data_IF_712366511348
#
_entry.id   IF_712366511348
#
_cell.length_a   1.000
_cell.length_b   1.000
_cell.length_c   1.000
_cell.angle_alpha   90.00
_cell.angle_beta   90.00
_cell.angle_gamma   90.00
#
_symmetry.space_group_name_H-M   'P 1'
#
loop_
_entity.id
_entity.type
_entity.pdbx_description
1 polymer ?
#
# COMPACT_ATOMS: atom_id res chain seq x y z
N UNK A 1 -56.41 45.02 -7.64
CA UNK A 1 -56.90 45.77 -8.84
C UNK A 1 -56.45 45.51 -9.76
N UNK A 2 -56.95 45.87 -10.92
CA UNK A 2 -57.32 45.06 -12.01
C UNK A 2 -57.46 43.44 -11.66
N UNK A 3 -58.10 42.60 -12.06
CA UNK A 3 -59.25 42.75 -13.21
C UNK A 3 -59.01 42.53 -14.34
N UNK A 4 -59.36 41.32 -15.37
CA UNK A 4 -60.16 41.53 -16.60
C UNK A 4 -60.70 40.36 -16.47
N UNK A 5 -62.58 40.43 -17.28
CA UNK A 5 -63.19 39.37 -17.39
C UNK A 5 -63.98 39.44 -18.92
N UNK A 6 -63.84 38.59 -19.87
CA UNK A 6 -64.93 38.43 -20.61
C UNK A 6 -64.99 36.97 -21.31
N UNK A 7 -65.87 36.06 -21.53
CA UNK A 7 -67.05 35.78 -22.11
C UNK A 7 -67.89 35.95 -23.24
N UNK A 8 -68.38 34.91 -23.94
CA UNK A 8 -69.29 34.69 -25.38
C UNK A 8 -68.16 33.77 -25.94
N UNK A 9 -69.30 32.84 -26.14
CA UNK A 9 -70.17 32.11 -27.30
C UNK A 9 -69.82 32.32 -29.04
N UNK A 10 -70.34 31.67 -30.04
CA UNK A 10 -70.68 30.27 -30.27
C UNK A 10 -69.94 28.99 -30.80
N UNK A 11 -70.67 28.37 -31.72
CA UNK A 11 -71.70 28.12 -32.12
C UNK A 11 -72.08 26.31 -32.61
N UNK A 12 -73.00 25.96 -33.01
CA UNK A 12 -72.89 24.79 -33.82
C UNK A 12 -73.50 24.96 -35.20
N UNK A 13 -73.82 23.96 -36.48
CA UNK A 13 -74.37 22.43 -35.95
C UNK A 13 -73.72 21.39 -37.10
N UNK A 14 -74.43 20.45 -36.91
CA UNK A 14 -74.54 19.19 -38.13
C UNK A 14 -73.38 18.82 -38.76
N UNK A 15 -73.17 18.05 -39.50
CA UNK A 15 -74.20 16.79 -39.94
C UNK A 15 -74.19 15.02 -39.72
N UNK A 16 -75.36 14.49 -39.72
CA UNK A 16 -75.87 12.86 -39.55
C UNK A 16 -74.79 12.30 -40.17
N UNK A 17 -74.51 10.93 -39.56
CA UNK A 17 -75.10 9.86 -40.15
C UNK A 17 -75.08 8.22 -38.81
N UNK A 18 -76.36 7.49 -39.08
CA UNK A 18 -76.83 6.80 -37.89
C UNK A 18 -75.81 5.40 -38.13
N UNK A 19 -76.27 4.65 -37.32
CA UNK A 19 -76.34 2.95 -36.85
C UNK A 19 -75.98 2.31 -35.56
N UNK A 20 -76.69 1.20 -35.18
CA UNK A 20 -76.86 0.93 -34.07
C UNK A 20 -76.10 -0.65 -33.64
N UNK A 21 -75.25 -0.17 -32.58
CA UNK A 21 -74.77 -2.02 -32.26
C UNK A 21 -74.29 -1.60 -30.80
N UNK A 22 -75.05 -2.55 -30.10
CA UNK A 22 -75.44 -2.83 -28.47
C UNK A 22 -74.51 -2.83 -27.80
N UNK A 23 -74.37 -2.57 -26.78
CA UNK A 23 -73.15 -2.57 -25.21
C UNK A 23 -72.70 -4.04 -24.95
N UNK A 24 -71.58 -4.02 -24.74
CA UNK A 24 -71.06 -5.46 -23.88
C UNK A 24 -70.69 -4.63 -22.47
N UNK A 25 -70.25 -4.77 -21.73
CA UNK A 25 -70.06 -4.50 -20.34
C UNK A 25 -68.00 -5.13 -20.07
N UNK A 26 -67.49 -4.20 -19.90
CA UNK A 26 -65.67 -4.82 -19.73
C UNK A 26 -65.54 -4.63 -18.52
N UNK A 27 -65.16 -6.15 -17.79
CA UNK A 27 -64.74 -6.67 -16.30
C UNK A 27 -63.04 -6.09 -16.63
N UNK A 28 -62.71 -5.58 -15.40
CA UNK A 28 -60.92 -5.24 -15.33
C UNK A 28 -60.46 -6.09 -15.95
N UNK A 29 -59.22 -5.52 -17.01
CA UNK A 29 -57.86 -6.17 -16.77
C UNK A 29 -57.06 -6.47 -15.57
N UNK A 30 -57.00 -7.60 -14.85
CA UNK A 30 -55.92 -7.74 -13.68
C UNK A 30 -54.86 -7.68 -14.14
N UNK A 31 -53.84 -6.45 -13.55
CA UNK A 31 -52.19 -6.41 -14.15
C UNK A 31 -51.25 -7.42 -13.67
N UNK A 32 -51.01 -8.76 -14.26
CA UNK A 32 -50.24 -9.66 -13.66
C UNK A 32 -48.93 -8.88 -13.83
N UNK A 33 -48.32 -9.01 -12.59
CA UNK A 33 -46.71 -8.16 -12.54
C UNK A 33 -45.49 -9.16 -12.96
N UNK A 34 -45.54 -8.57 -14.21
CA UNK A 34 -44.08 -8.73 -14.83
C UNK A 34 -43.17 -8.27 -13.38
N UNK A 35 -42.52 -9.57 -13.42
CA UNK A 35 -41.20 -9.98 -13.18
C UNK A 35 -39.78 -9.21 -13.94
N UNK A 36 -39.79 -7.92 -13.99
CA UNK A 36 -38.77 -7.14 -14.67
C UNK A 36 -37.30 -7.87 -13.73
N UNK A 37 -36.99 -8.91 -14.08
CA UNK A 37 -35.77 -9.37 -13.77
C UNK A 37 -34.45 -7.95 -13.58
N UNK A 38 -34.55 -7.57 -12.69
CA UNK A 38 -33.41 -6.53 -12.45
C UNK A 38 -32.05 -6.84 -12.61
N UNK A 39 -31.62 -6.78 -13.99
CA UNK A 39 -30.16 -6.80 -14.14
C UNK A 39 -29.66 -5.92 -13.60
N UNK A 40 -29.11 -5.92 -12.12
CA UNK A 40 -28.26 -5.32 -11.20
C UNK A 40 -27.01 -4.79 -12.72
N UNK A 41 -27.25 -3.52 -12.94
CA UNK A 41 -26.36 -2.72 -13.85
C UNK A 41 -25.11 -2.56 -12.61
N UNK A 42 -24.04 -3.75 -12.72
CA UNK A 42 -22.60 -3.72 -11.97
C UNK A 42 -21.93 -2.89 -12.85
N UNK A 43 -22.38 -1.72 -13.25
CA UNK A 43 -21.86 -0.50 -13.61
C UNK A 43 -21.35 0.43 -12.17
N UNK A 44 -20.36 0.04 -11.28
CA UNK A 44 -19.88 0.69 -10.87
C UNK A 44 -19.13 2.26 -11.06
N UNK A 45 -19.40 3.03 -10.53
CA UNK A 45 -18.69 3.97 -11.19
C UNK A 45 -17.45 4.17 -10.66
N UNK A 46 -16.19 3.70 -11.66
CA UNK A 46 -15.07 3.49 -11.31
C UNK A 46 -14.69 4.92 -11.02
N UNK A 47 -13.70 4.72 -9.25
CA UNK A 47 -13.41 5.92 -8.77
C UNK A 47 -12.27 6.00 -8.99
N UNK A 48 -11.97 7.68 -8.97
CA UNK A 48 -10.79 7.74 -9.69
C UNK A 48 -9.77 7.98 -7.92
N UNK A 49 -9.96 6.85 -7.78
CA UNK A 49 -8.88 5.67 -6.68
C UNK A 49 -8.18 4.43 -7.20
N UNK A 50 -7.26 4.68 -7.45
CA UNK A 50 -6.60 3.42 -7.84
C UNK A 50 -6.44 2.22 -6.95
N UNK A 51 -6.26 2.98 -5.70
CA UNK A 51 -6.39 1.57 -4.19
C UNK A 51 -7.72 0.39 -4.32
N UNK A 52 -8.99 1.79 -4.28
CA UNK A 52 -10.19 1.13 -4.26
C UNK A 52 -10.53 0.32 -5.75
N UNK A 53 -9.96 0.75 -7.22
CA UNK A 53 -10.07 0.11 -8.01
C UNK A 53 -9.31 -1.50 -7.86
N UNK A 54 -8.21 -1.15 -7.37
CA UNK A 54 -7.26 -2.44 -7.77
C UNK A 54 -7.70 -3.30 -6.53
N UNK A 55 -7.95 -3.03 -5.25
CA UNK A 55 -8.78 -3.98 -4.92
C UNK A 55 -9.95 -4.37 -4.84
N UNK A 56 -11.19 -4.13 -5.91
CA UNK A 56 -12.67 -4.23 -6.59
C UNK A 56 -12.19 -5.37 -7.80
N UNK A 57 -10.69 -5.61 -8.19
CA UNK A 57 -10.25 -6.10 -9.50
C UNK A 57 -9.25 -6.97 -9.36
N UNK A 58 -7.92 -6.74 -8.80
CA UNK A 58 -6.92 -7.55 -8.65
C UNK A 58 -7.17 -8.10 -7.28
N UNK A 59 -8.13 -7.72 -6.42
CA UNK A 59 -7.93 -8.19 -5.38
C UNK A 59 -8.98 -8.87 -4.44
N UNK A 60 -10.08 -8.85 -5.79
CA UNK A 60 -11.03 -9.79 -5.58
C UNK A 60 -12.42 -9.61 -4.74
N UNK A 61 -12.40 -8.34 -4.20
CA UNK A 61 -13.23 -7.95 -2.94
C UNK A 61 -14.33 -7.85 -4.18
N UNK A 62 -15.67 -7.45 -3.92
CA UNK A 62 -17.16 -7.61 -4.25
C UNK A 62 -17.23 -5.84 -3.78
N UNK A 63 -17.00 -5.98 -2.89
CA UNK A 63 -17.39 -4.40 -1.62
C UNK A 63 -16.12 -4.17 -0.76
N UNK A 64 -15.79 -3.04 -0.38
CA UNK A 64 -15.02 -2.15 0.39
C UNK A 64 -16.47 -1.65 1.83
N UNK A 65 -16.59 -2.75 2.56
CA UNK A 65 -17.18 -2.60 3.95
C UNK A 65 -17.27 -1.62 4.86
N UNK A 66 -15.99 -1.48 4.53
CA UNK A 66 -15.29 0.50 5.92
C UNK A 66 -13.98 0.42 5.40
N UNK A 67 -13.11 2.01 6.52
CA UNK A 67 -12.21 1.96 5.93
C UNK A 67 -11.57 2.46 7.62
N UNK A 68 -10.62 2.02 7.75
CA UNK A 68 -10.37 3.20 9.35
C UNK A 68 -9.05 3.15 9.15
N UNK A 69 -8.17 4.52 9.59
CA UNK A 69 -7.08 4.82 9.74
C UNK A 69 -6.39 4.56 10.60
N UNK A 70 -5.22 3.93 10.76
CA UNK A 70 -4.05 3.08 11.40
C UNK A 70 -2.96 3.91 11.82
N UNK A 71 -3.07 4.44 13.48
CA UNK A 71 -1.67 5.48 13.67
C UNK A 71 -0.54 4.58 13.95
N UNK A 72 0.46 5.32 13.55
CA UNK A 72 1.99 4.67 13.52
C UNK A 72 3.25 5.08 12.62
N UNK A 73 2.72 5.54 11.09
CA UNK A 73 3.13 5.80 10.32
C UNK A 73 3.49 7.62 10.73
N UNK A 74 5.04 7.25 10.68
CA UNK A 74 5.42 9.08 11.27
C UNK A 74 5.54 9.88 9.78
N UNK A 75 5.45 9.42 8.53
CA UNK A 75 6.25 9.76 7.25
C UNK A 75 4.92 9.67 6.09
N UNK A 76 4.26 8.41 6.18
CA UNK A 76 3.07 8.20 5.95
C UNK A 76 1.55 7.79 6.02
N UNK A 77 0.71 7.91 5.61
CA UNK A 77 -0.79 7.92 5.85
C UNK A 77 -0.92 6.22 5.81
N UNK A 78 -1.03 5.49 7.02
CA UNK A 78 -1.42 4.10 7.23
C UNK A 78 -3.10 4.31 7.43
N UNK A 79 -4.18 3.17 6.45
CA UNK A 79 -5.26 2.78 6.47
C UNK A 79 -5.29 1.39 6.09
N UNK A 80 -6.55 0.84 7.07
CA UNK A 80 -6.77 -0.59 7.15
C UNK A 80 -8.39 -0.43 6.26
N UNK A 81 -8.52 -1.18 5.13
CA UNK A 81 -9.48 -1.27 4.04
C UNK A 81 -10.19 -2.98 4.51
N UNK A 82 -11.43 -2.63 4.84
CA UNK A 82 -11.73 -3.53 5.34
C UNK A 82 -13.19 -4.57 4.05
N UNK A 83 -12.95 -5.59 3.54
CA UNK A 83 -13.96 -5.83 2.50
C UNK A 83 -14.68 -7.57 2.78
N UNK A 84 -15.34 -7.84 1.84
CA UNK A 84 -15.80 -9.41 1.75
C UNK A 84 -14.71 -10.53 1.24
N UNK A 85 -13.65 -10.16 0.94
CA UNK A 85 -12.55 -10.96 0.74
C UNK A 85 -11.67 -11.04 1.55
N UNK A 86 -11.42 -9.88 2.74
CA UNK A 86 -10.51 -9.63 3.98
C UNK A 86 -10.14 -8.63 3.92
N UNK A 87 -9.27 -8.32 5.06
CA UNK A 87 -8.54 -6.76 5.20
C UNK A 87 -7.24 -6.53 4.28
N UNK A 88 -7.00 -5.05 3.62
CA UNK A 88 -5.90 -4.44 3.34
C UNK A 88 -5.44 -3.97 3.72
N UNK A 89 -4.34 -3.84 3.87
CA UNK A 89 -3.53 -2.82 4.41
C UNK A 89 -2.98 -2.01 3.54
N UNK A 90 -2.89 -0.52 3.66
CA UNK A 90 -2.54 0.18 2.42
C UNK A 90 -1.42 1.63 3.41
N UNK A 91 -0.40 2.08 2.62
CA UNK A 91 0.16 3.01 3.32
C UNK A 91 0.25 3.92 1.61
N UNK A 92 -0.09 5.54 2.26
CA UNK A 92 0.07 6.20 1.11
C UNK A 92 0.55 7.71 1.41
N UNK A 93 1.61 8.09 0.39
CA UNK A 93 2.62 9.55 0.49
C UNK A 93 2.15 10.35 -0.26
N UNK A 94 1.23 11.45 -0.01
CA UNK A 94 0.53 12.13 -1.12
C UNK A 94 1.79 13.49 -1.88
N UNK A 95 3.68 13.21 -1.26
CA UNK A 95 4.56 14.05 -2.09
C UNK A 95 5.56 13.24 -2.24
N UNK A 96 5.97 11.82 -2.25
CA UNK A 96 7.35 11.27 -2.46
C UNK A 96 6.17 10.53 -3.68
N UNK A 97 7.09 9.87 -4.59
CA UNK A 97 6.72 9.12 -6.16
C UNK A 97 6.77 7.75 -5.58
N UNK A 98 6.44 6.96 -6.16
CA UNK A 98 6.40 5.10 -5.81
C UNK A 98 7.69 4.59 -5.42
N UNK A 99 9.01 5.19 -6.06
CA UNK A 99 9.92 4.33 -5.85
C UNK A 99 10.64 3.99 -4.37
N UNK A 100 10.11 4.99 -3.49
CA UNK A 100 10.42 4.76 -1.91
C UNK A 100 9.30 3.69 -1.54
N UNK A 101 8.09 3.04 -2.09
CA UNK A 101 7.13 2.13 -1.95
C UNK A 101 7.89 0.53 -3.07
N UNK A 102 7.88 1.35 -4.07
CA UNK A 102 8.79 -0.06 -4.92
C UNK A 102 10.29 -0.39 -4.10
N UNK A 103 10.57 -0.03 -3.83
CA UNK A 103 12.22 -0.34 -2.68
C UNK A 103 11.06 -1.21 -1.41
N UNK A 104 10.24 -0.25 -0.98
CA UNK A 104 9.57 -1.13 0.25
C UNK A 104 9.10 -3.05 0.16
N UNK A 105 8.39 -2.59 -1.26
CA UNK A 105 7.91 -4.12 -1.78
C UNK A 105 8.39 -4.76 -2.32
N UNK A 106 9.79 -4.35 -2.98
CA UNK A 106 11.07 -5.41 -2.92
C UNK A 106 11.41 -6.36 -1.78
N UNK A 107 11.73 -5.50 -0.58
CA UNK A 107 12.02 -5.92 0.52
C UNK A 107 11.48 -6.71 1.29
N UNK A 108 9.95 -6.26 1.22
CA UNK A 108 9.03 -7.24 1.57
C UNK A 108 9.14 -8.28 0.85
N UNK A 109 9.08 -8.46 -0.31
CA UNK A 109 8.94 -9.96 -1.49
C UNK A 109 10.14 -10.33 -0.85
N UNK A 110 11.32 -9.89 -0.95
CA UNK A 110 12.69 -10.78 -0.52
C UNK A 110 12.99 -11.46 0.49
N UNK A 111 11.92 -10.79 1.45
CA UNK A 111 11.78 -11.14 2.84
C UNK A 111 11.11 -12.72 2.87
N UNK A 112 9.62 -12.12 2.46
CA UNK A 112 8.50 -13.42 1.97
C UNK A 112 9.08 -14.75 1.56
N UNK A 113 10.13 -14.07 0.37
CA UNK A 113 10.33 -15.66 -0.23
C UNK A 113 11.35 -16.54 0.30
N UNK A 114 12.20 -15.98 1.29
CA UNK A 114 12.62 -17.05 2.35
C UNK A 114 12.19 -17.78 3.33
N UNK A 115 10.57 -17.73 3.22
CA UNK A 115 9.82 -18.41 4.03
C UNK A 115 10.27 -18.60 5.49
N UNK A 116 10.79 -17.96 6.40
CA UNK A 116 11.87 -17.75 7.55
C UNK A 116 10.61 -17.00 8.13
N UNK A 117 10.62 -15.83 8.78
CA UNK A 117 9.79 -14.84 9.94
C UNK A 117 8.58 -14.33 8.65
N UNK A 118 7.58 -13.97 9.83
CA UNK A 118 6.57 -13.42 9.00
C UNK A 118 6.71 -12.10 8.85
N UNK A 119 6.45 -11.60 7.35
CA UNK A 119 6.13 -10.12 6.57
C UNK A 119 5.36 -10.14 6.24
N UNK A 120 4.43 -8.90 5.83
CA UNK A 120 3.13 -8.53 5.23
C UNK A 120 3.85 -9.06 3.91
N UNK A 121 2.48 -9.50 3.33
CA UNK A 121 2.78 -10.38 1.63
C UNK A 121 2.21 -8.75 0.49
N UNK A 122 3.22 -8.26 0.11
CA UNK A 122 2.81 -6.90 -1.05
C UNK A 122 2.26 -7.66 -2.07
N UNK A 123 1.29 -6.32 -2.51
CA UNK A 123 -0.03 -6.80 -3.26
C UNK A 123 0.45 -6.05 -4.76
N UNK A 124 0.51 -4.68 -4.01
CA UNK A 124 0.58 -3.60 -5.45
C UNK A 124 1.10 -2.41 -5.00
N UNK A 125 1.80 -1.92 -5.67
CA UNK A 125 2.56 -0.27 -5.65
C UNK A 125 1.98 0.44 -6.98
N UNK A 126 1.60 1.95 -6.58
CA UNK A 126 1.33 3.19 -7.91
C UNK A 126 1.49 4.26 -7.38
N UNK A 127 1.41 4.87 -8.18
CA UNK A 127 0.96 6.46 -8.17
C UNK A 127 -0.19 7.09 -7.63
N UNK A 128 -0.47 8.33 -6.71
CA UNK A 128 -1.87 8.33 -6.87
C UNK A 128 -2.28 9.34 -7.76
N UNK A 129 -3.71 9.69 -8.55
CA UNK A 129 -3.70 10.73 -9.81
C UNK A 129 -3.29 12.31 -9.22
N UNK A 130 -3.42 12.57 -7.75
CA UNK A 130 -3.43 14.20 -7.05
C UNK A 130 -2.03 14.36 -7.02
N UNK A 131 -0.94 13.30 -7.17
CA UNK A 131 0.32 13.77 -6.68
C UNK A 131 0.77 12.26 -6.25
N UNK A 132 1.73 11.76 -5.41
CA UNK A 132 2.42 10.74 -4.69
C UNK A 132 2.23 9.62 -4.88
N UNK A 133 2.33 8.59 -4.21
CA UNK A 133 2.15 7.41 -4.32
C UNK A 133 1.29 6.55 -3.34
N UNK A 134 1.21 5.11 -3.22
CA UNK A 134 0.77 3.89 -2.16
C UNK A 134 1.65 2.42 -2.72
N UNK A 135 1.12 2.03 -1.88
CA UNK A 135 1.25 0.04 -1.48
C UNK A 135 0.24 -0.03 -0.96
N UNK A 136 -0.01 -1.09 -1.29
CA UNK A 136 -1.22 -2.14 -1.03
C UNK A 136 -0.40 -3.67 -0.60
N UNK A 137 -0.60 -4.06 0.92
CA UNK A 137 -0.33 -5.26 1.30
C UNK A 137 -1.58 -6.17 1.84
N UNK A 138 -0.67 -7.30 2.55
CA UNK A 138 -1.86 -8.03 3.67
C UNK A 138 -1.78 -7.35 4.70
N UNK A 139 -2.66 -6.89 5.05
CA UNK A 139 -2.90 -6.62 6.90
C UNK A 139 -3.24 -7.68 7.79
N UNK A 140 -2.41 -7.89 8.14
CA UNK A 140 -1.97 -8.78 9.75
C UNK A 140 -2.51 -8.28 11.00
N UNK A 141 -3.68 -8.84 11.23
CA UNK A 141 -3.99 -8.53 12.72
C UNK A 141 -2.63 -9.03 13.80
N UNK A 142 -2.35 -7.86 14.55
CA UNK A 142 -1.59 -7.88 15.48
C UNK A 142 -2.20 -8.64 16.88
N UNK A 143 -1.83 -9.57 18.11
CA UNK A 143 -2.60 -10.03 19.28
C UNK A 143 -2.09 -9.32 20.43
N UNK A 144 -1.88 -9.57 21.41
CA UNK A 144 -2.18 -8.97 22.61
C UNK A 144 -0.64 -9.03 23.11
N UNK A 145 0.09 -9.58 22.80
CA UNK A 145 1.77 -10.08 23.27
C UNK A 145 2.53 -9.81 22.36
N UNK A 146 3.45 -9.55 22.94
CA UNK A 146 4.87 -8.57 22.77
C UNK A 146 5.55 -9.63 22.08
N UNK A 147 5.04 -10.90 21.57
CA UNK A 147 5.64 -11.75 21.18
C UNK A 147 6.94 -12.63 21.50
N UNK A 148 7.43 -13.93 21.41
CA UNK A 148 8.43 -14.35 21.70
C UNK A 148 9.75 -13.92 21.10
N UNK A 149 10.60 -13.66 21.94
CA UNK A 149 11.88 -12.79 21.59
C UNK A 149 12.69 -14.28 21.17
N UNK A 150 12.65 -15.38 21.64
CA UNK A 150 13.72 -16.91 21.73
C UNK A 150 12.94 -16.82 19.82
N UNK A 151 11.74 -16.89 19.64
CA UNK A 151 11.35 -17.35 18.04
C UNK A 151 11.77 -16.18 17.25
N UNK A 152 11.59 -14.86 17.30
CA UNK A 152 12.13 -13.41 16.58
C UNK A 152 13.81 -14.13 16.56
N UNK A 153 14.49 -14.54 17.45
CA UNK A 153 16.28 -14.14 16.98
C UNK A 153 16.07 -15.72 16.00
N UNK A 154 15.75 -16.78 16.24
CA UNK A 154 15.58 -18.07 15.52
C UNK A 154 15.19 -17.41 13.78
N UNK A 155 14.32 -17.05 14.09
CA UNK A 155 13.58 -16.45 12.47
C UNK A 155 13.98 -15.77 11.55
N UNK A 156 14.60 -14.45 12.36
CA UNK A 156 15.92 -13.66 11.76
C UNK A 156 17.16 -14.33 11.52
N UNK A 157 17.59 -15.33 12.03
CA UNK A 157 18.95 -16.10 12.06
C UNK A 157 18.61 -17.21 10.74
N UNK A 158 16.96 -17.43 10.52
CA UNK A 158 16.62 -18.78 9.25
C UNK A 158 16.62 -17.33 8.25
N UNK A 159 16.26 -16.21 8.21
CA UNK A 159 16.09 -15.34 7.00
C UNK A 159 17.51 -14.97 6.64
N UNK A 160 18.37 -14.56 7.63
CA UNK A 160 19.60 -14.21 7.08
C UNK A 160 20.52 -14.94 6.45
N UNK A 161 20.07 -16.57 6.62
CA UNK A 161 20.76 -17.97 5.90
C UNK A 161 19.97 -18.20 4.80
N UNK A 162 18.95 -17.74 4.70
CA UNK A 162 18.22 -18.02 3.29
C UNK A 162 18.41 -17.73 1.97
N UNK A 163 18.64 -16.30 2.24
CA UNK A 163 18.84 -15.27 1.13
C UNK A 163 20.58 -14.73 1.14
N UNK A 164 21.15 -15.35 0.17
CA UNK A 164 22.25 -14.89 0.07
C UNK A 164 22.42 -14.43 -1.23
N UNK A 165 23.41 -13.50 -1.26
CA UNK A 165 23.80 -12.41 -2.94
C UNK A 165 24.71 -12.87 -3.62
N UNK A 166 24.70 -13.48 -4.93
CA UNK A 166 25.96 -13.32 -5.52
C UNK A 166 26.96 -12.75 -6.18
N UNK A 167 26.50 -11.31 -5.78
CA UNK A 167 26.51 -9.71 -6.54
C UNK A 167 27.40 -8.72 -5.31
N UNK A 168 27.49 -9.97 -3.98
CA UNK A 168 28.02 -8.65 -3.55
C UNK A 168 27.05 -8.10 -2.55
N UNK A 169 26.98 -6.50 -1.85
CA UNK A 169 26.74 -6.16 -1.10
C UNK A 169 26.07 -5.22 -1.40
N UNK A 170 24.84 -4.78 -1.12
CA UNK A 170 23.65 -4.01 -2.41
C UNK A 170 22.15 -4.68 -2.28
N UNK A 171 21.79 -4.14 -3.10
CA UNK A 171 20.13 -4.19 -3.79
C UNK A 171 19.98 -3.98 -4.84
N UNK A 172 18.54 -4.64 -5.34
CA UNK A 172 18.10 -4.73 -6.50
C UNK A 172 17.83 -2.99 -7.15
N UNK A 173 17.61 -2.28 -5.89
CA UNK A 173 16.56 -1.18 -5.84
C UNK A 173 17.82 -0.31 -5.07
N UNK A 174 17.70 1.55 -4.95
CA UNK A 174 17.65 2.30 -4.27
C UNK A 174 16.66 2.58 -3.04
N UNK A 175 16.17 2.41 -2.29
CA UNK A 175 15.19 2.45 -0.86
C UNK A 175 15.47 3.41 -0.07
N UNK A 176 14.86 3.53 0.82
CA UNK A 176 14.90 4.62 1.89
C UNK A 176 15.25 4.23 3.70
N UNK A 177 15.80 4.63 4.51
CA UNK A 177 16.04 4.30 5.83
C UNK A 177 14.94 5.45 6.26
N UNK A 178 13.82 5.53 6.37
CA UNK A 178 13.00 6.38 7.02
C UNK A 178 12.80 7.28 5.85
N UNK A 179 12.96 8.69 5.75
CA UNK A 179 13.09 9.44 4.45
C UNK A 179 14.13 9.85 4.00
N UNK A 180 14.85 8.99 4.38
CA UNK A 180 16.48 9.58 3.59
C UNK A 180 16.91 8.46 2.53
N UNK A 181 17.53 8.74 1.27
CA UNK A 181 17.68 8.01 0.58
C UNK A 181 18.64 6.69 0.66
N UNK A 182 18.48 5.73 0.72
CA UNK A 182 19.27 4.35 0.68
C UNK A 182 19.90 3.80 -0.71
N UNK A 183 21.41 4.81 -0.77
CA UNK A 183 22.63 3.95 -1.88
C UNK A 183 22.25 2.02 -1.79
N UNK A 184 22.16 1.81 -3.10
CA UNK A 184 22.42 0.30 -3.09
C UNK A 184 22.73 -0.34 -4.06
N UNK A 185 23.74 0.43 -4.78
CA UNK A 185 24.97 -0.17 -5.32
C UNK A 185 25.46 -0.65 -5.21
N UNK A 186 25.46 -1.80 -5.93
CA UNK A 186 26.22 -3.30 -5.65
C UNK A 186 27.87 -3.11 -5.72
N UNK A 187 28.52 -4.04 -4.15
CA UNK A 187 29.90 -3.71 -4.48
C UNK A 187 30.47 -5.13 -4.27
N UNK A 188 31.76 -5.30 -3.98
CA UNK A 188 32.44 -6.62 -3.73
C UNK A 188 32.87 -6.93 -2.49
N UNK A 189 33.11 -5.89 -1.85
CA UNK A 189 33.60 -5.97 -0.35
C UNK A 189 32.76 -5.10 0.51
N UNK A 190 32.53 -5.33 1.70
CA UNK A 190 31.44 -4.81 2.61
C UNK A 190 32.53 -3.52 3.43
N UNK A 191 33.39 -3.61 3.79
CA UNK A 191 33.95 -2.15 4.61
C UNK A 191 34.28 -1.29 2.97
N UNK A 192 34.29 -1.46 2.01
CA UNK A 192 33.60 -0.17 1.13
C UNK A 192 32.33 0.14 1.47
N UNK A 193 31.37 -1.06 0.98
CA UNK A 193 29.88 -0.41 1.19
C UNK A 193 29.68 0.22 2.09
N UNK A 194 30.12 -0.07 3.54
CA UNK A 194 29.09 0.46 4.61
C UNK A 194 30.45 1.92 4.97
N UNK A 195 31.47 1.90 4.50
CA UNK A 195 32.24 3.22 4.30
C UNK A 195 31.69 4.30 3.49
N UNK A 196 30.72 3.45 2.45
CA UNK A 196 30.65 4.85 1.21
C UNK A 196 29.14 5.06 0.99
N UNK A 197 28.40 3.65 1.36
CA UNK A 197 26.84 4.17 0.99
C UNK A 197 26.01 3.93 2.14
N UNK A 198 26.72 3.73 3.22
CA UNK A 198 26.32 3.82 4.61
C UNK A 198 26.75 5.13 5.44
N UNK A 199 27.72 5.01 6.36
CA UNK A 199 28.39 6.13 6.64
C UNK A 199 28.81 7.02 6.22
N UNK A 200 29.37 7.14 5.33
CA UNK A 200 29.81 8.79 4.28
C UNK A 200 28.91 9.40 4.02
N UNK A 201 28.07 8.64 3.58
CA UNK A 201 26.62 8.95 2.57
C UNK A 201 25.81 10.48 3.66
N UNK A 202 25.51 9.25 4.91
CA UNK A 202 25.22 10.03 6.26
C UNK A 202 25.61 11.74 6.65
N UNK A 203 27.46 10.87 6.73
CA UNK A 203 28.28 11.89 7.27
C UNK A 203 28.28 13.19 6.07
N UNK A 204 28.20 13.05 4.60
CA UNK A 204 28.11 13.91 3.62
C UNK A 204 26.79 14.67 3.93
N UNK A 205 25.56 14.31 3.98
CA UNK A 205 24.02 14.85 3.75
C UNK A 205 24.37 15.60 5.34
N UNK A 206 24.74 15.16 6.91
CA UNK A 206 25.24 15.96 7.77
C UNK A 206 25.53 17.53 7.46
N UNK A 207 26.95 17.22 6.82
CA UNK A 207 27.57 18.79 6.46
C UNK A 207 27.29 19.48 5.90
N UNK A 208 26.66 18.80 4.56
CA UNK A 208 25.31 19.66 3.45
C UNK A 208 24.80 20.14 4.05
N UNK A 209 23.73 19.88 5.20
CA UNK A 209 22.48 20.09 5.93
C UNK A 209 22.95 21.26 6.92
N UNK A 210 23.91 21.32 7.46
CA UNK A 210 23.98 21.76 9.04
C UNK A 210 25.71 22.49 8.76
N UNK A 211 26.33 22.27 7.77
CA UNK A 211 27.79 22.36 8.11
C UNK A 211 28.91 22.12 8.97
N UNK A 212 28.19 21.22 9.63
CA UNK A 212 29.04 20.33 10.57
C UNK A 212 30.29 19.70 9.86
N UNK A 213 31.41 20.40 10.20
CA UNK A 213 33.16 19.60 9.23
C UNK A 213 33.28 18.84 10.73
N UNK A 214 32.90 19.23 11.79
CA UNK A 214 33.87 18.24 13.07
C UNK A 214 33.10 16.95 12.91
N UNK A 215 31.99 16.43 12.97
CA UNK A 215 31.55 14.95 12.81
C UNK A 215 32.48 14.67 11.49
N UNK A 216 32.13 15.53 10.14
CA UNK A 216 32.57 14.75 8.80
C UNK A 216 34.20 14.52 8.84
N UNK A 217 34.90 15.24 9.43
CA UNK A 217 36.43 15.03 9.72
C UNK A 217 36.55 14.14 9.99
N UNK A 218 35.95 13.99 11.55
CA UNK A 218 35.84 12.63 12.33
C UNK A 218 35.49 10.87 11.60
N UNK A 219 34.11 11.35 11.01
CA UNK A 219 33.58 10.77 10.24
C UNK A 219 34.60 9.97 9.06
N UNK A 220 35.19 10.41 8.48
CA UNK A 220 36.02 10.05 7.76
C UNK A 220 37.46 9.37 8.34
N UNK A 221 38.10 9.91 9.15
CA UNK A 221 38.82 9.36 10.19
C UNK A 221 38.54 7.86 10.55
N UNK A 222 37.15 7.87 11.08
CA UNK A 222 36.75 6.14 11.23
C UNK A 222 37.03 5.29 10.02
N UNK A 223 36.43 6.23 8.95
CA UNK A 223 36.35 5.37 7.99
C UNK A 223 37.53 4.58 7.38
N UNK A 224 38.52 5.79 6.90
CA UNK A 224 40.10 5.49 6.81
C UNK A 224 40.82 4.39 7.78
N UNK A 225 40.01 4.25 9.04
CA UNK A 225 40.70 3.03 10.16
C UNK A 225 39.43 1.87 10.07
N UNK A 226 38.65 1.47 9.06
CA UNK A 226 37.56 0.93 9.72
C UNK A 226 38.35 -0.64 8.80
N UNK A 227 38.94 -0.92 8.31
CA UNK A 227 39.59 -2.46 8.17
C UNK A 227 40.39 -2.85 8.90
N UNK A 228 41.00 -2.66 9.74
CA UNK A 228 41.55 -3.30 11.21
C UNK A 228 40.52 -3.78 12.15
N UNK A 229 39.27 -2.58 12.02
CA UNK A 229 38.19 -3.34 13.03
C UNK A 229 37.49 -4.73 12.60
N UNK A 230 37.69 -5.27 11.00
CA UNK A 230 37.17 -6.84 10.52
C UNK A 230 38.24 -7.56 10.05
N UNK A 231 39.33 -7.08 10.75
CA UNK A 231 40.35 -8.27 10.39
C UNK A 231 40.31 -9.58 10.80
N UNK A 232 40.78 -10.18 9.53
CA UNK A 232 40.57 -12.17 9.54
C UNK A 232 38.79 -12.25 9.72
N UNK A 233 38.24 -11.45 9.39
CA UNK A 233 36.32 -11.50 9.40
C UNK A 233 36.19 -11.92 7.76
N UNK A 234 35.70 -13.32 7.85
CA UNK A 234 34.65 -13.60 6.54
C UNK A 234 33.18 -13.20 7.05
N UNK A 235 32.96 -12.19 5.92
CA UNK A 235 31.68 -11.49 6.01
C UNK A 235 30.71 -11.83 4.88
N UNK A 236 30.00 -12.66 4.67
CA UNK A 236 28.75 -13.45 3.57
C UNK A 236 27.65 -12.64 3.36
N UNK A 237 27.41 -12.27 2.28
CA UNK A 237 26.34 -11.17 1.65
C UNK A 237 24.78 -12.18 2.30
N UNK A 238 24.19 -11.29 3.29
CA UNK A 238 22.98 -11.96 3.97
C UNK A 238 21.43 -10.89 3.63
N UNK A 239 20.53 -11.28 3.60
CA UNK A 239 19.29 -10.65 3.22
C UNK A 239 19.06 -9.64 4.86
N UNK A 240 19.24 -8.35 4.55
CA UNK A 240 18.87 -7.75 6.00
C UNK A 240 17.45 -6.82 6.08
N UNK A 241 16.63 -7.10 7.20
CA UNK A 241 15.39 -5.80 7.37
C UNK A 241 15.96 -4.70 7.33
N UNK A 242 16.88 -4.04 7.42
CA UNK A 242 17.75 -2.54 7.43
C UNK A 242 16.80 -1.75 8.56
N UNK A 243 16.11 -1.89 8.83
CA UNK A 243 15.31 -0.84 9.65
C UNK A 243 14.89 -1.84 10.94
N UNK A 244 15.56 -2.91 11.72
CA UNK A 244 15.10 -3.70 12.86
C UNK A 244 14.65 -2.74 14.42
N UNK A 245 14.05 -2.05 14.43
CA UNK A 245 13.80 -1.90 16.26
C UNK A 245 12.51 -2.01 16.22
N UNK A 246 11.78 -1.40 17.97
CA UNK A 246 10.88 -2.17 18.16
C UNK A 246 9.48 -1.82 17.68
N UNK A 247 9.81 -0.42 16.93
CA UNK A 247 8.49 0.28 15.86
C UNK A 247 7.65 -0.95 14.88
N UNK A 248 8.97 -1.42 14.33
CA UNK A 248 8.60 -2.53 13.10
C UNK A 248 9.01 -3.78 13.71
N UNK A 249 8.56 -4.60 15.06
CA UNK A 249 8.52 -5.48 15.36
C UNK A 249 7.31 -5.41 16.22
N UNK A 250 6.12 -6.85 15.66
CA UNK A 250 5.03 -7.14 16.10
C UNK A 250 5.20 -8.36 16.56
N UNK A 251 3.86 -9.18 16.68
CA UNK A 251 3.37 -10.04 16.61
C UNK A 251 1.90 -10.35 16.14
N UNK A 252 2.04 -11.78 15.84
CA UNK A 252 0.47 -11.88 15.03
C UNK A 252 -0.63 -12.38 16.37
N UNK A 253 -1.63 -13.27 15.82
CA UNK A 253 -2.48 -13.53 16.82
C UNK A 253 -2.71 -15.04 17.21
N UNK A 254 -1.75 -15.49 16.64
CA UNK A 254 -1.03 -16.81 17.22
C UNK A 254 0.42 -16.40 18.08
N UNK A 255 0.67 -15.32 18.02
CA UNK A 255 1.83 -14.93 19.07
C UNK A 255 3.34 -15.48 17.98
N UNK A 256 3.32 -15.69 16.43
CA UNK A 256 4.06 -15.43 15.68
C UNK A 256 4.73 -14.09 15.17
N UNK A 257 6.27 -13.46 15.47
CA UNK A 257 6.64 -12.93 15.41
C UNK A 257 7.10 -12.53 13.67
N UNK A 258 6.49 -10.90 13.81
CA UNK A 258 5.78 -10.21 12.55
C UNK A 258 7.39 -9.07 12.48
N UNK A 259 7.99 -8.88 11.54
CA UNK A 259 8.37 -7.57 10.99
C UNK A 259 8.08 -6.88 10.09
N UNK A 260 7.97 -5.46 10.02
CA UNK A 260 7.31 -4.44 9.38
C UNK A 260 8.35 -3.20 8.82
N UNK A 261 7.97 -2.80 7.47
CA UNK A 261 8.44 -1.24 7.14
C UNK A 261 10.56 -1.66 6.72
N UNK A 262 10.27 -2.43 5.87
CA UNK A 262 12.04 -2.84 5.84
C UNK A 262 12.60 -1.40 4.81
N UNK A 263 14.03 -1.33 5.15
CA UNK A 263 14.84 -0.81 4.39
C UNK A 263 15.75 -1.62 3.95
N UNK A 264 15.24 -2.41 3.19
CA UNK A 264 16.05 -3.63 2.93
C UNK A 264 17.45 -3.54 1.97
N UNK A 265 18.92 -4.21 2.39
CA UNK A 265 19.50 -4.86 1.26
C UNK A 265 20.22 -6.08 1.89
N UNK A 266 21.45 -6.49 1.23
CA UNK A 266 22.55 -7.32 1.18
C UNK A 266 23.54 -6.98 1.96
N UNK A 267 23.96 -7.19 3.28
CA UNK A 267 25.02 -7.19 4.55
C UNK A 267 25.94 -8.59 3.88
#
# INVERSE_FOLDING_TARGET
MAANVALLSASSPSTSASSILRRRPRPRRSACPRRAASRLSVVAAMSDDPIKEWILTEGKATQITGTSSIGGGCINAAQRYDTDAGSFFVKTNRRIGPAMFEGEALGLKAMYDTKSIRVPLPYKVGSLPTGGSFIIMEYIQFGRSRGDQSALGRKLVEMHKAAKSDKGYGFYVENTIGSTPQINTWTADWIEFYSKHRLGYQLKLISQRFGDSAIYEKGQQLIEKMHPLFDGAVIEPCLLHGDLWSGNISADTNGDPVILDPACYCM
#
